data_IF_414226207278
#
_entry.id   IF_414226207278
#
_cell.length_a   1.000
_cell.length_b   1.000
_cell.length_c   1.000
_cell.angle_alpha   90.00
_cell.angle_beta   90.00
_cell.angle_gamma   90.00
#
_symmetry.space_group_name_H-M   'P 1'
#
loop_
_entity.id
_entity.type
_entity.pdbx_description
1 polymer ?
#
# COMPACT_ATOMS: atom_id res chain seq x y z
N UNK A 1 8.03 5.25 -25.65
CA UNK A 1 7.61 5.17 -24.41
C UNK A 1 8.95 5.98 -23.39
N UNK A 2 9.26 6.66 -23.04
CA UNK A 2 10.64 7.08 -22.01
C UNK A 2 10.65 6.43 -20.85
N UNK A 3 11.94 5.98 -21.13
CA UNK A 3 12.21 4.97 -19.93
C UNK A 3 12.35 5.36 -18.69
N UNK A 4 11.36 5.42 -17.71
CA UNK A 4 11.23 5.97 -16.11
C UNK A 4 11.92 5.22 -15.60
N UNK A 5 12.98 5.77 -15.29
CA UNK A 5 14.30 5.42 -13.98
C UNK A 5 13.71 5.50 -12.92
N UNK A 6 12.63 4.65 -12.67
CA UNK A 6 12.11 4.65 -11.29
C UNK A 6 12.75 3.43 -10.00
N UNK A 7 13.40 4.53 -9.64
CA UNK A 7 14.31 4.54 -8.03
C UNK A 7 13.16 4.69 -7.05
N UNK A 8 12.40 3.38 -6.29
CA UNK A 8 11.80 4.16 -4.99
C UNK A 8 12.95 3.79 -3.79
N UNK A 9 12.74 4.33 -2.71
CA UNK A 9 13.32 4.09 -1.30
C UNK A 9 12.37 2.66 -1.16
N UNK A 10 13.32 1.96 -0.06
CA UNK A 10 12.93 0.46 0.59
C UNK A 10 11.47 0.18 1.17
N UNK A 11 11.22 1.46 1.83
CA UNK A 11 10.18 1.92 2.50
C UNK A 11 9.19 2.16 1.55
N UNK A 12 9.29 2.74 0.34
CA UNK A 12 8.34 3.02 -0.60
C UNK A 12 7.89 1.91 -1.26
N UNK A 13 9.41 1.28 -1.81
CA UNK A 13 8.87 -0.03 -2.30
C UNK A 13 8.09 -1.23 -1.86
N UNK A 14 7.83 -1.65 -0.32
CA UNK A 14 7.65 -2.45 0.62
C UNK A 14 5.67 -1.84 0.71
N UNK A 15 5.80 -0.60 0.99
CA UNK A 15 4.10 0.10 0.56
C UNK A 15 3.61 -0.24 -0.74
N UNK A 16 4.65 -0.02 -1.86
CA UNK A 16 3.91 -0.24 -3.19
C UNK A 16 3.29 -2.04 -3.06
N UNK A 17 4.43 -2.56 -2.72
CA UNK A 17 4.07 -3.86 -2.52
C UNK A 17 3.03 -4.54 -2.01
N UNK A 18 3.02 -4.02 -0.45
CA UNK A 18 1.21 -4.46 0.15
C UNK A 18 0.00 -3.36 -0.31
N UNK A 19 -0.01 -2.49 -1.12
CA UNK A 19 -0.99 -1.92 -1.72
C UNK A 19 -1.14 -2.53 -3.12
N UNK A 20 -0.65 -3.53 -3.69
CA UNK A 20 -1.25 -4.13 -5.05
C UNK A 20 -1.75 -5.10 -4.70
N UNK A 21 -1.47 -5.66 -3.44
CA UNK A 21 -2.28 -7.17 -3.37
C UNK A 21 -3.71 -6.50 -2.68
N UNK A 22 -3.63 -5.75 -2.22
CA UNK A 22 -5.25 -4.96 -1.84
C UNK A 22 -5.54 -4.46 -2.74
N UNK A 23 -4.98 -4.12 -3.52
CA UNK A 23 -5.65 -3.25 -5.17
C UNK A 23 -6.33 -4.42 -6.24
N UNK A 24 -4.92 -5.83 -6.40
CA UNK A 24 -5.52 -7.00 -6.58
C UNK A 24 -6.83 -7.42 -6.03
N UNK A 25 -6.89 -7.51 -5.10
CA UNK A 25 -8.21 -8.32 -4.29
C UNK A 25 -9.28 -6.97 -4.48
N UNK A 26 -9.32 -6.10 -4.63
CA UNK A 26 -10.47 -5.40 -5.49
C UNK A 26 -10.90 -5.41 -6.37
N UNK A 27 -9.75 -5.66 -7.44
CA UNK A 27 -9.86 -6.07 -9.54
C UNK A 27 -10.72 -7.27 -9.00
N UNK A 28 -10.39 -8.22 -8.75
CA UNK A 28 -10.63 -9.81 -8.73
C UNK A 28 -12.15 -9.61 -8.01
N UNK A 29 -12.54 -8.74 -7.05
CA UNK A 29 -14.07 -8.81 -6.27
C UNK A 29 -15.07 -8.03 -7.14
N UNK A 30 -14.36 -7.47 -8.10
CA UNK A 30 -15.21 -6.58 -9.45
C UNK A 30 -15.37 -5.33 -8.60
N UNK A 31 -15.01 -5.19 -7.71
CA UNK A 31 -15.37 -3.53 -7.31
C UNK A 31 -14.59 -2.35 -8.26
N UNK A 32 -13.78 -2.38 -8.79
CA UNK A 32 -12.75 -1.43 -9.44
C UNK A 32 -13.11 -1.54 -10.86
N UNK A 33 -14.12 0.02 -11.45
CA UNK A 33 -14.20 0.15 -12.90
C UNK A 33 -13.02 0.90 -13.33
N UNK A 34 -12.99 0.79 -14.50
CA UNK A 34 -12.45 1.48 -15.52
C UNK A 34 -12.14 3.07 -15.48
N UNK A 35 -12.74 3.75 -15.58
CA UNK A 35 -13.48 5.14 -14.82
C UNK A 35 -12.49 5.48 -13.18
N UNK A 36 -12.67 4.50 -12.21
CA UNK A 36 -11.86 4.79 -10.73
C UNK A 36 -10.71 4.41 -10.58
N UNK A 37 -10.12 3.51 -11.28
CA UNK A 37 -8.72 2.80 -11.30
C UNK A 37 -7.56 3.77 -10.45
N UNK A 38 -7.50 4.97 -10.85
CA UNK A 38 -6.78 5.87 -9.52
C UNK A 38 -7.18 6.12 -8.22
N UNK A 39 -8.73 6.01 -8.00
CA UNK A 39 -9.68 5.73 -6.57
C UNK A 39 -9.03 4.89 -5.85
N UNK A 40 -9.21 3.80 -6.60
CA UNK A 40 -8.81 2.85 -6.33
C UNK A 40 -7.59 2.24 -5.80
N UNK A 41 -6.37 2.90 -6.42
CA UNK A 41 -4.93 2.47 -6.35
C UNK A 41 -4.55 3.54 -5.37
N UNK A 42 -4.83 5.06 -5.12
CA UNK A 42 -5.17 5.32 -4.05
C UNK A 42 -5.19 4.93 -2.34
N UNK A 43 -6.42 4.37 -3.01
CA UNK A 43 -7.40 3.59 -1.52
C UNK A 43 -6.06 2.98 -0.98
N UNK A 44 -5.80 2.16 -1.70
CA UNK A 44 -5.43 0.94 -1.66
C UNK A 44 -3.64 0.89 -1.10
N UNK A 45 -2.60 2.42 -1.41
CA UNK A 45 -1.84 2.88 -0.66
C UNK A 45 -2.15 3.42 0.61
N UNK A 46 -3.04 3.93 0.73
CA UNK A 46 -3.70 4.64 2.20
C UNK A 46 -4.02 3.47 3.38
N UNK A 47 -4.60 2.21 2.17
CA UNK A 47 -5.11 1.09 3.34
C UNK A 47 -3.72 0.34 4.14
N UNK A 48 -2.25 0.18 2.69
CA UNK A 48 -1.56 -0.14 3.53
C UNK A 48 -0.10 0.55 3.92
N UNK A 49 -0.69 2.18 4.22
CA UNK A 49 0.24 2.77 5.05
C UNK A 49 -0.55 2.58 6.22
N UNK A 50 -1.97 2.61 6.20
CA UNK A 50 -2.64 2.53 7.53
C UNK A 50 -2.23 0.66 8.29
N UNK A 51 -2.19 -0.19 7.48
CA UNK A 51 -1.98 -1.48 7.85
C UNK A 51 -0.32 -1.08 8.78
N UNK A 52 0.67 -0.58 7.65
CA UNK A 52 2.17 -0.47 8.19
C UNK A 52 1.87 0.01 9.81
N UNK A 53 1.27 1.89 10.19
CA UNK A 53 1.15 2.15 11.33
C UNK A 53 0.73 1.57 12.08
N UNK A 54 -0.47 0.79 12.13
CA UNK A 54 -1.02 -0.37 12.71
C UNK A 54 -0.06 -1.66 13.49
N UNK A 55 0.77 -1.58 12.42
CA UNK A 55 1.91 -3.16 12.79
C UNK A 55 2.88 -2.45 13.77
N UNK A 56 3.03 -0.79 13.82
CA UNK A 56 4.68 -0.40 14.24
C UNK A 56 3.59 0.04 15.82
N UNK A 57 2.83 0.45 15.80
CA UNK A 57 1.38 0.84 17.00
C UNK A 57 1.61 -0.59 18.10
N UNK A 58 1.13 -1.66 17.54
CA UNK A 58 0.85 -3.36 17.55
C UNK A 58 2.74 -3.87 18.76
N UNK A 59 3.39 -3.23 17.41
CA UNK A 59 4.75 -3.99 18.02
C UNK A 59 5.53 -3.01 19.12
N UNK A 60 5.64 -1.73 18.88
CA UNK A 60 5.91 -0.69 20.19
C UNK A 60 5.84 -1.15 21.22
N UNK A 61 4.40 -1.26 21.44
CA UNK A 61 3.91 -1.90 22.68
C UNK A 61 4.11 -2.94 23.55
N UNK A 62 5.22 -3.50 22.66
CA UNK A 62 6.27 -4.70 23.36
C UNK A 62 7.63 -4.13 23.87
N UNK A 63 7.68 -3.56 22.43
CA UNK A 63 9.53 -2.74 22.48
C UNK A 63 9.91 -1.83 23.51
N UNK A 64 8.85 -0.68 23.94
CA UNK A 64 8.70 0.79 24.45
C UNK A 64 8.46 0.49 25.02
N UNK A 65 8.86 -0.83 26.55
CA UNK A 65 9.01 -0.18 28.01
C UNK A 65 9.95 0.17 28.05
N UNK A 66 10.46 1.60 28.13
CA UNK A 66 11.81 1.85 28.95
C UNK A 66 11.54 2.65 29.60
#
# INVERSE_FOLDING_TARGET
MPKKHLVLQQSEGIVLQCASRIYAAYVASGRVSDDELETWMKRSIQEAIAMAVCVDDAIISDGEMS
#
